data_IF_730957777680
#
_entry.id   IF_730957777680
#
_cell.length_a   1.000
_cell.length_b   1.000
_cell.length_c   1.000
_cell.angle_alpha   90.00
_cell.angle_beta   90.00
_cell.angle_gamma   90.00
#
_symmetry.space_group_name_H-M   'P 1'
#
loop_
_entity.id
_entity.type
_entity.pdbx_description
1 polymer ?
#
# COMPACT_ATOMS: atom_id res chain seq x y z
N UNK A 1 -10.39 13.69 22.57
CA UNK A 1 -9.50 13.23 21.40
C UNK A 1 -8.25 13.92 21.76
N UNK A 2 -7.50 12.34 21.91
CA UNK A 2 -5.93 12.60 22.48
C UNK A 2 -5.06 12.77 21.69
N UNK A 3 -4.17 13.71 22.31
CA UNK A 3 -3.12 14.66 21.80
C UNK A 3 -2.08 13.99 20.98
N UNK A 4 -1.59 12.84 20.50
CA UNK A 4 -1.11 11.65 20.23
C UNK A 4 -2.13 11.62 18.70
N UNK A 5 -3.40 11.31 19.04
CA UNK A 5 -4.37 11.68 17.48
C UNK A 5 -3.94 12.96 16.55
N UNK A 6 -3.96 14.05 17.93
CA UNK A 6 -4.31 15.24 17.36
C UNK A 6 -2.57 15.63 16.21
N UNK A 7 -1.38 15.05 17.11
CA UNK A 7 -0.69 15.02 16.34
C UNK A 7 -0.19 14.68 15.11
N UNK A 8 -0.97 13.43 14.84
CA UNK A 8 -0.98 12.42 13.75
C UNK A 8 -1.58 13.60 12.46
N UNK A 9 -2.68 14.03 12.93
CA UNK A 9 -3.34 14.52 11.98
C UNK A 9 -2.71 15.53 11.63
N UNK A 10 -1.57 16.52 12.32
CA UNK A 10 -1.59 17.75 12.06
C UNK A 10 0.38 17.18 11.30
N UNK A 11 0.43 16.08 11.35
CA UNK A 11 1.28 15.57 10.10
C UNK A 11 1.02 15.16 9.23
N UNK A 12 -0.41 14.91 8.72
CA UNK A 12 -0.48 14.60 7.49
C UNK A 12 -0.69 16.47 6.82
N UNK A 13 -1.09 17.61 7.33
CA UNK A 13 -0.64 18.61 6.65
C UNK A 13 0.85 19.51 6.43
N UNK A 14 1.83 18.69 6.63
CA UNK A 14 3.50 19.28 6.74
C UNK A 14 3.53 18.61 4.95
N UNK A 15 4.29 19.70 4.71
CA UNK A 15 5.57 18.57 3.00
C UNK A 15 5.87 17.83 3.82
N UNK A 16 6.29 16.16 2.13
CA UNK A 16 6.95 15.10 2.73
C UNK A 16 7.85 15.62 3.68
N UNK A 17 8.62 14.61 4.35
CA UNK A 17 10.21 14.87 4.60
C UNK A 17 10.95 14.10 3.43
N UNK A 18 12.48 14.62 3.43
CA UNK A 18 12.95 13.43 2.64
C UNK A 18 13.47 12.27 2.79
N UNK A 19 13.21 11.44 4.23
CA UNK A 19 13.05 10.23 4.44
C UNK A 19 11.46 9.79 3.88
N UNK A 20 10.60 10.38 3.85
CA UNK A 20 9.11 9.80 3.49
C UNK A 20 9.02 10.02 1.57
N UNK A 21 10.20 10.79 0.93
CA UNK A 21 10.07 10.65 -0.65
C UNK A 21 11.10 9.97 -0.62
N UNK A 22 12.61 9.08 -0.60
CA UNK A 22 13.19 8.43 -0.67
C UNK A 22 12.21 6.76 -1.00
N UNK A 23 11.26 6.75 0.63
CA UNK A 23 10.72 5.83 1.04
C UNK A 23 9.85 5.67 -0.55
N UNK A 24 8.86 6.79 -0.48
CA UNK A 24 8.43 6.52 -1.92
C UNK A 24 8.50 6.08 -3.37
N UNK A 25 9.71 6.77 -3.78
CA UNK A 25 10.46 6.39 -4.63
C UNK A 25 11.37 4.59 -4.68
N UNK A 26 11.62 4.07 -3.55
CA UNK A 26 11.66 2.50 -3.60
C UNK A 26 10.02 1.92 -3.74
N UNK A 27 9.26 2.64 -2.86
CA UNK A 27 7.95 1.57 -3.07
C UNK A 27 6.94 1.38 -4.87
N UNK A 28 7.53 2.73 -5.40
CA UNK A 28 6.89 3.00 -6.93
C UNK A 28 7.81 2.30 -7.87
N UNK A 29 8.29 1.28 -7.55
CA UNK A 29 9.56 0.74 -8.59
C UNK A 29 9.23 -1.22 -8.11
N UNK A 30 7.93 -1.18 -6.94
CA UNK A 30 7.99 -2.76 -6.43
C UNK A 30 6.93 -3.12 -7.54
N UNK A 31 6.42 -2.59 -7.77
CA UNK A 31 5.26 -3.10 -8.93
C UNK A 31 5.02 -2.00 -9.85
N UNK A 32 4.75 -2.37 -11.26
CA UNK A 32 4.60 -1.87 -12.43
C UNK A 32 3.85 -0.57 -12.10
N UNK A 33 2.46 -0.60 -11.72
CA UNK A 33 1.31 0.28 -11.26
C UNK A 33 1.38 1.02 -9.59
N UNK A 34 1.89 0.84 -9.03
CA UNK A 34 1.84 1.10 -7.68
C UNK A 34 2.85 2.03 -7.36
N UNK A 35 1.93 3.08 -6.82
CA UNK A 35 2.05 4.51 -6.12
C UNK A 35 1.49 4.66 -5.22
N UNK A 36 2.66 5.83 -4.56
CA UNK A 36 2.06 6.55 -3.05
C UNK A 36 1.45 7.83 -3.77
N UNK A 37 0.30 8.13 -3.60
CA UNK A 37 -0.89 8.73 -3.59
C UNK A 37 -0.95 9.51 -2.71
N UNK A 38 -0.49 9.38 -1.09
CA UNK A 38 -0.44 9.98 -0.20
C UNK A 38 -0.01 9.44 1.44
N UNK A 39 0.01 9.83 2.51
CA UNK A 39 0.58 9.29 3.40
C UNK A 39 0.32 8.04 4.23
N UNK A 40 0.70 7.00 4.12
CA UNK A 40 0.27 5.71 3.98
C UNK A 40 -0.59 5.18 3.37
N UNK A 41 -0.73 5.92 2.03
CA UNK A 41 -1.74 5.26 0.82
C UNK A 41 -0.97 5.06 -0.25
N UNK A 42 -1.24 4.06 -0.92
CA UNK A 42 -0.69 3.69 -1.93
C UNK A 42 -1.89 3.27 -3.04
N UNK A 43 -1.80 3.21 -4.54
CA UNK A 43 -2.96 2.53 -5.66
C UNK A 43 -1.74 2.12 -6.03
N UNK A 44 -2.90 0.85 -6.61
CA UNK A 44 -1.82 -0.17 -7.27
C UNK A 44 -3.02 -1.12 -8.23
N UNK A 45 -2.83 -1.23 -9.57
CA UNK A 45 -3.78 -1.42 -10.30
C UNK A 45 -4.26 -3.07 -9.59
N UNK A 46 -5.42 -3.42 -9.70
CA UNK A 46 -6.10 -4.42 -9.76
C UNK A 46 -5.68 -5.80 -10.28
N UNK A 47 -5.73 -5.67 -11.51
CA UNK A 47 -5.27 -6.11 -12.70
C UNK A 47 -4.01 -6.87 -12.77
N UNK A 48 -3.03 -5.75 -12.41
CA UNK A 48 -1.71 -6.36 -12.10
C UNK A 48 -1.45 -7.53 -10.88
N UNK A 49 -2.26 -6.99 -9.91
CA UNK A 49 -2.59 -7.69 -8.51
C UNK A 49 -2.91 -9.22 -9.00
N UNK A 50 -4.06 -9.17 -9.79
CA UNK A 50 -4.64 -10.09 -10.24
C UNK A 50 -3.94 -10.98 -10.84
N UNK A 51 -3.31 -10.71 -11.87
CA UNK A 51 -2.48 -11.70 -12.83
C UNK A 51 -1.02 -12.29 -12.48
N UNK A 52 -0.45 -11.54 -10.75
CA UNK A 52 0.91 -11.92 -10.16
C UNK A 52 0.43 -13.67 -9.75
N UNK A 53 1.74 -14.07 -9.68
CA UNK A 53 1.51 -15.47 -9.76
C UNK A 53 0.96 -16.16 -7.96
N UNK A 54 1.71 -15.00 -6.72
CA UNK A 54 1.10 -15.19 -5.31
C UNK A 54 -0.48 -15.21 -5.79
N UNK A 55 -0.74 -14.05 -5.92
CA UNK A 55 -2.15 -14.03 -5.84
C UNK A 55 -3.41 -14.96 -6.19
N UNK A 56 -2.77 -16.00 -7.66
CA UNK A 56 -3.54 -16.87 -7.97
C UNK A 56 -3.17 -17.92 -7.10
N UNK A 57 -1.68 -18.16 -6.24
CA UNK A 57 -1.68 -19.48 -5.67
C UNK A 57 -2.58 -19.12 -4.32
N UNK A 58 -2.62 -18.31 -4.01
CA UNK A 58 -2.99 -17.61 -2.72
C UNK A 58 -5.09 -17.49 -2.50
N UNK A 59 -5.03 -17.27 -4.13
CA UNK A 59 -6.81 -17.52 -4.57
C UNK A 59 -6.86 -18.79 -4.49
N UNK A 60 -5.84 -19.66 -4.95
CA UNK A 60 -6.65 -21.27 -5.05
C UNK A 60 -6.68 -22.12 -3.59
N UNK A 61 -5.50 -21.54 -2.61
CA UNK A 61 -5.62 -21.85 -1.16
C UNK A 61 -6.86 -21.09 0.07
N UNK A 62 -7.02 -20.41 -0.50
CA UNK A 62 -8.50 -19.77 -0.04
C UNK A 62 -9.78 -20.41 -0.62
N UNK A 63 -9.67 -20.75 -1.86
CA UNK A 63 -10.72 -21.87 -2.11
C UNK A 63 -11.03 -23.19 -1.88
N UNK A 64 -9.30 -23.63 -1.78
CA UNK A 64 -9.67 -25.23 -1.04
C UNK A 64 -10.15 -24.53 0.68
N UNK A 65 -10.32 -23.57 1.14
CA UNK A 65 -10.73 -23.33 3.01
C UNK A 65 -12.16 -23.30 2.87
N UNK A 66 -12.69 -23.17 1.90
CA UNK A 66 -14.35 -22.64 1.47
C UNK A 66 -14.91 -24.16 1.44
N UNK A 67 -14.34 -24.80 0.62
CA UNK A 67 -14.89 -25.72 -0.03
C UNK A 67 -14.04 -27.21 0.47
N UNK A 68 -13.18 -27.11 1.22
CA UNK A 68 -12.86 -28.06 2.15
C UNK A 68 -13.43 -28.76 3.85
#
# INVERSE_FOLDING_TARGET
>A
MDIIMLKHLIGLFRAPSEEERKLAQTINNSYKSLRVVGRGTIRIDPEEVFDSPEFKQDLDRAKRLING
#
